data_IF_303790169509
#
_entry.id   IF_303790169509
#
_cell.length_a   1.000
_cell.length_b   1.000
_cell.length_c   1.000
_cell.angle_alpha   90.00
_cell.angle_beta   90.00
_cell.angle_gamma   90.00
#
_symmetry.space_group_name_H-M   'P 1'
#
loop_
_entity.id
_entity.type
_entity.pdbx_description
1 polymer ?
#
# COMPACT_ATOMS: atom_id res chain seq x y z
N UNK A 1 -26.14 -7.70 -41.52
CA UNK A 1 -24.08 -7.17 -40.50
C UNK A 1 -24.79 -6.17 -39.42
N UNK A 2 -25.42 -5.39 -39.53
CA UNK A 2 -25.87 -4.68 -37.97
C UNK A 2 -25.90 -5.32 -37.25
N UNK A 3 -26.77 -6.77 -36.84
CA UNK A 3 -26.76 -7.46 -35.62
C UNK A 3 -25.33 -8.23 -34.94
N UNK A 4 -24.83 -8.23 -36.47
CA UNK A 4 -23.65 -8.68 -35.82
C UNK A 4 -22.84 -7.80 -34.83
N UNK A 5 -22.48 -6.54 -35.40
CA UNK A 5 -21.92 -5.35 -35.41
C UNK A 5 -22.09 -4.91 -33.73
N UNK A 6 -23.73 -4.90 -33.67
CA UNK A 6 -23.91 -4.67 -32.07
C UNK A 6 -23.92 -5.78 -30.84
N UNK A 7 -23.38 -6.98 -31.72
CA UNK A 7 -23.41 -8.18 -30.93
C UNK A 7 -21.69 -8.17 -30.46
N UNK A 8 -21.32 -7.89 -31.35
CA UNK A 8 -19.70 -7.83 -31.17
C UNK A 8 -19.14 -6.58 -30.02
N UNK A 9 -20.08 -5.06 -30.01
CA UNK A 9 -20.03 -4.46 -29.55
C UNK A 9 -20.92 -4.60 -28.21
N UNK A 10 -21.57 -5.59 -27.65
CA UNK A 10 -21.52 -6.31 -26.22
C UNK A 10 -21.06 -7.31 -25.84
N UNK A 11 -20.39 -7.76 -26.65
CA UNK A 11 -18.91 -8.59 -26.41
C UNK A 11 -17.87 -7.51 -25.55
N UNK A 12 -17.26 -7.08 -25.72
CA UNK A 12 -16.46 -5.82 -25.84
C UNK A 12 -16.15 -5.11 -24.57
N UNK A 13 -17.56 -4.94 -24.06
CA UNK A 13 -17.67 -3.81 -22.62
C UNK A 13 -18.37 -4.89 -21.65
N UNK A 14 -17.74 -5.61 -21.05
CA UNK A 14 -17.40 -5.97 -19.54
C UNK A 14 -16.18 -5.77 -19.20
N UNK A 15 -15.80 -4.25 -18.81
CA UNK A 15 -14.80 -3.61 -17.74
C UNK A 15 -15.77 -3.71 -16.69
N UNK A 16 -15.44 -4.74 -15.86
CA UNK A 16 -16.05 -4.35 -14.27
C UNK A 16 -15.55 -3.80 -13.26
N UNK A 17 -15.76 -2.55 -13.60
CA UNK A 17 -15.45 -1.24 -12.29
C UNK A 17 -15.45 -2.24 -10.62
N UNK A 18 -14.93 -2.05 -10.04
CA UNK A 18 -14.70 -3.02 -8.86
C UNK A 18 -14.16 -1.71 -7.53
N UNK A 19 -15.04 -1.75 -6.94
CA UNK A 19 -14.36 -1.72 -5.74
C UNK A 19 -13.53 -2.73 -4.54
N UNK A 20 -12.32 -2.48 -4.83
CA UNK A 20 -11.59 -3.16 -4.14
C UNK A 20 -10.57 -2.57 -2.90
N UNK A 21 -10.42 -3.41 -1.84
CA UNK A 21 -9.62 -2.84 -0.59
C UNK A 21 -8.91 -3.66 0.24
N UNK A 22 -7.89 -3.38 1.03
CA UNK A 22 -6.78 -3.43 1.23
C UNK A 22 -6.37 -2.95 2.59
N UNK A 23 -6.06 -4.10 3.32
CA UNK A 23 -5.33 -3.54 5.11
C UNK A 23 -4.31 -4.22 5.58
N UNK A 24 -3.41 -3.71 5.77
CA UNK A 24 -2.09 -4.21 6.93
C UNK A 24 -2.25 -3.69 8.50
N UNK A 25 -1.68 -4.48 9.26
CA UNK A 25 -1.28 -4.60 11.02
C UNK A 25 0.12 -4.92 11.06
N UNK A 26 0.58 -4.47 12.21
CA UNK A 26 1.93 -5.13 12.59
C UNK A 26 2.41 -3.92 13.39
N UNK A 27 3.92 -3.90 13.47
CA UNK A 27 4.67 -3.21 14.70
C UNK A 27 5.94 -3.27 14.43
N UNK A 28 6.14 -2.02 14.21
CA UNK A 28 7.49 -1.02 14.00
C UNK A 28 8.55 -0.62 15.25
N UNK A 29 9.72 -1.08 15.12
CA UNK A 29 10.61 -0.83 16.07
C UNK A 29 12.19 -0.25 15.59
N UNK A 30 12.52 0.36 16.71
CA UNK A 30 13.80 1.32 15.93
C UNK A 30 14.92 0.43 17.68
N UNK A 31 15.19 -0.30 16.89
CA UNK A 31 16.35 -1.14 18.46
C UNK A 31 15.26 -1.51 19.09
N UNK A 32 15.58 -1.80 20.56
CA UNK A 32 14.82 -2.23 21.50
C UNK A 32 13.37 -1.36 21.79
N UNK A 33 13.46 -0.22 21.03
CA UNK A 33 11.95 0.69 21.75
C UNK A 33 11.10 0.61 20.44
N UNK A 34 9.81 0.94 20.42
CA UNK A 34 8.70 1.08 19.66
C UNK A 34 9.16 2.48 18.74
N UNK A 35 9.39 2.23 17.59
CA UNK A 35 9.34 3.50 16.57
C UNK A 35 7.73 4.09 16.86
N UNK A 36 7.77 4.93 17.33
CA UNK A 36 6.20 5.95 17.84
C UNK A 36 6.12 7.25 16.61
N UNK A 37 5.21 7.11 15.67
CA UNK A 37 5.23 8.36 15.18
C UNK A 37 5.41 8.50 13.58
N UNK A 38 5.87 6.71 13.43
CA UNK A 38 6.45 6.83 12.10
C UNK A 38 4.95 6.84 10.95
N UNK A 39 5.70 7.69 9.53
CA UNK A 39 4.41 8.35 8.72
C UNK A 39 4.84 7.00 8.56
N UNK A 40 3.61 6.05 7.51
CA UNK A 40 2.97 4.97 6.96
C UNK A 40 2.28 5.03 5.65
N UNK A 41 2.15 4.66 4.92
CA UNK A 41 1.29 5.04 3.78
C UNK A 41 1.22 3.59 2.63
N UNK A 42 -0.09 3.86 1.98
CA UNK A 42 -0.78 2.36 1.68
C UNK A 42 -1.05 3.28 0.52
N UNK A 43 -0.60 2.27 -0.88
CA UNK A 43 -0.66 2.92 -1.89
C UNK A 43 -1.09 1.94 -3.20
N UNK A 44 -1.58 2.22 -3.92
CA UNK A 44 -1.51 1.64 -5.42
C UNK A 44 -0.83 2.24 -6.21
N UNK A 45 0.03 1.26 -7.03
CA UNK A 45 0.99 1.66 -7.41
C UNK A 45 0.59 0.38 -9.03
N UNK A 46 0.38 1.47 -9.68
CA UNK A 46 -0.16 0.67 -11.36
C UNK A 46 1.08 1.11 -12.73
N UNK A 47 1.16 0.13 -13.31
CA UNK A 47 1.56 -0.26 -14.19
C UNK A 47 0.86 0.38 -15.64
N UNK A 48 1.71 1.59 -16.04
CA UNK A 48 0.49 1.84 -17.29
C UNK A 48 0.37 3.58 -16.82
N UNK A 49 -0.82 4.01 -17.42
CA UNK A 49 -1.27 5.51 -17.85
C UNK A 49 -2.20 5.52 -16.10
N UNK A 50 -2.58 4.86 -15.66
CA UNK A 50 -3.12 5.02 -14.22
C UNK A 50 -1.73 5.75 -13.04
N UNK A 51 -2.18 6.60 -12.72
CA UNK A 51 -1.41 7.46 -11.95
C UNK A 51 -1.25 6.52 -10.52
N UNK A 52 0.12 6.38 -9.48
CA UNK A 52 -0.51 5.46 -7.93
C UNK A 52 -1.34 6.79 -7.35
N UNK A 53 -2.26 6.03 -7.14
CA UNK A 53 -3.31 6.67 -5.90
C UNK A 53 -2.65 6.05 -4.39
N UNK A 54 -3.12 7.34 -3.79
CA UNK A 54 -2.76 6.60 -2.43
C UNK A 54 -4.06 6.51 -1.79
N UNK A 55 -3.81 5.39 -1.30
CA UNK A 55 -5.10 4.57 -0.64
C UNK A 55 -5.80 5.12 1.18
N UNK A 56 -4.44 4.97 1.56
CA UNK A 56 -4.18 5.85 2.68
C UNK A 56 -3.20 5.82 2.98
N UNK A 57 -3.32 6.40 4.87
CA UNK A 57 -1.93 7.18 5.35
C UNK A 57 -1.99 7.08 6.59
N UNK A 58 -0.94 7.36 7.51
CA UNK A 58 -1.11 7.26 8.94
C UNK A 58 0.00 7.86 9.88
N UNK A 59 0.22 7.34 10.99
CA UNK A 59 1.38 7.17 11.80
C UNK A 59 1.25 6.28 12.67
N UNK A 60 2.50 5.54 13.12
CA UNK A 60 2.52 4.31 14.32
C UNK A 60 2.02 5.03 15.27
N UNK A 61 1.58 4.46 16.58
CA UNK A 61 1.21 4.64 17.99
C UNK A 61 2.31 4.60 18.45
N UNK A 62 2.02 4.83 19.98
CA UNK A 62 3.16 4.96 20.72
C UNK A 62 3.47 4.03 21.29
N UNK A 63 3.00 2.70 20.70
CA UNK A 63 3.97 1.55 20.89
C UNK A 63 4.48 1.16 19.61
N UNK A 64 3.99 1.96 18.44
CA UNK A 64 4.69 1.72 17.19
C UNK A 64 3.82 0.77 16.16
N UNK A 65 2.78 0.26 16.81
CA UNK A 65 1.45 -0.18 15.94
C UNK A 65 1.33 0.34 14.75
N UNK A 66 1.07 -0.66 13.69
CA UNK A 66 0.76 0.30 12.18
C UNK A 66 -0.88 -0.39 12.28
N UNK A 67 -1.82 0.18 11.73
CA UNK A 67 -3.15 -0.28 11.41
C UNK A 67 -3.69 0.72 10.58
N UNK A 68 -3.22 -0.01 9.25
CA UNK A 68 -4.24 0.71 7.71
C UNK A 68 -4.91 0.09 6.83
N UNK A 69 -5.70 0.74 6.57
CA UNK A 69 -6.95 0.07 5.36
C UNK A 69 -6.85 1.05 4.81
N UNK A 70 -7.22 0.72 2.87
CA UNK A 70 -7.90 1.52 2.04
C UNK A 70 -8.76 1.18 1.16
N UNK A 71 -9.14 1.96 0.18
CA UNK A 71 -9.85 0.85 -1.12
C UNK A 71 -9.91 1.86 -2.22
N UNK A 72 -9.63 1.45 -3.36
CA UNK A 72 -10.00 2.05 -4.53
C UNK A 72 -11.05 1.65 -5.43
N UNK A 73 -11.64 2.64 -6.55
CA UNK A 73 -12.36 1.82 -7.51
C UNK A 73 -11.61 1.16 -9.13
N UNK A 74 -10.90 0.42 -9.34
CA UNK A 74 -10.54 0.31 -10.48
C UNK A 74 -11.54 -0.92 -11.30
N UNK A 75 -10.91 -1.38 -12.36
CA UNK A 75 -10.83 -1.89 -13.59
C UNK A 75 -10.10 -3.27 -13.13
N UNK A 76 -9.13 -3.10 -12.70
CA UNK A 76 -7.94 -4.12 -12.56
C UNK A 76 -8.01 -4.34 -11.45
N UNK A 77 -7.15 -5.32 -10.32
CA UNK A 77 -7.08 -5.21 -9.07
C UNK A 77 -5.92 -4.62 -9.21
N UNK A 78 -6.28 -3.69 -7.64
CA UNK A 78 -5.46 -3.00 -6.82
C UNK A 78 -3.60 -3.40 -6.89
N UNK A 79 -3.06 -2.83 -6.88
CA UNK A 79 -1.21 -3.32 -6.52
C UNK A 79 -0.77 -2.59 -5.43
N UNK A 80 -1.07 -3.22 -4.31
CA UNK A 80 -0.92 -2.59 -2.87
C UNK A 80 0.51 -2.54 -2.86
N UNK A 81 0.67 -1.33 -1.98
CA UNK A 81 2.47 -0.97 -1.62
C UNK A 81 2.13 -0.41 -0.55
N UNK A 82 2.81 -0.85 0.76
CA UNK A 82 2.61 -0.03 2.10
C UNK A 82 4.53 0.67 1.93
N UNK A 83 3.97 1.85 2.76
CA UNK A 83 5.63 2.66 2.25
C UNK A 83 5.46 3.03 3.76
N UNK A 84 7.09 2.63 4.49
CA UNK A 84 7.55 2.69 5.80
C UNK A 84 8.18 4.70 5.57
N UNK A 85 8.14 5.45 6.09
CA UNK A 85 9.23 6.55 5.95
C UNK A 85 9.75 6.81 7.68
N UNK A 86 11.01 6.39 7.69
CA UNK A 86 11.39 6.71 9.39
C UNK A 86 13.01 7.76 8.94
N UNK A 87 14.01 7.58 10.31
CA UNK A 87 14.65 8.10 10.06
C UNK A 87 15.59 7.27 11.31
N UNK A 88 15.45 6.24 11.58
CA UNK A 88 15.72 5.42 13.03
C UNK A 88 17.44 5.13 12.29
N UNK A 89 18.25 5.61 13.06
CA UNK A 89 20.00 5.36 13.04
C UNK A 89 20.32 6.20 11.86
N UNK A 90 19.78 7.11 11.31
CA UNK A 90 19.51 7.95 10.49
C UNK A 90 20.51 9.30 10.45
N UNK A 91 21.16 9.18 11.63
CA UNK A 91 22.22 10.20 11.25
C UNK A 91 21.81 11.81 11.25
N UNK A 92 21.12 12.53 11.38
CA UNK A 92 20.67 13.71 10.94
C UNK A 92 21.00 14.05 9.19
N UNK A 93 20.33 12.89 8.33
CA UNK A 93 20.59 13.25 7.10
C UNK A 93 19.71 13.81 6.22
N UNK A 94 19.11 14.59 5.74
CA UNK A 94 18.77 15.36 4.89
C UNK A 94 17.73 14.07 4.38
N UNK A 95 16.05 14.36 4.43
CA UNK A 95 15.39 13.41 4.02
C UNK A 95 14.73 12.12 5.20
N UNK A 96 13.86 11.27 4.85
CA UNK A 96 13.35 10.30 5.57
C UNK A 96 13.95 8.84 4.39
N UNK A 97 14.87 7.77 5.60
CA UNK A 97 14.64 6.58 4.80
C UNK A 97 13.12 6.02 4.58
N UNK A 98 12.86 5.36 3.17
CA UNK A 98 11.84 5.01 2.37
C UNK A 98 11.68 3.37 2.28
N UNK A 99 11.13 3.07 2.80
CA UNK A 99 11.35 0.60 2.79
C UNK A 99 9.66 1.41 1.74
N UNK A 100 9.76 -0.22 0.93
CA UNK A 100 8.47 -0.46 0.28
C UNK A 100 8.16 -2.10 0.22
N UNK A 101 7.05 -2.36 0.96
CA UNK A 101 7.10 -3.91 0.63
C UNK A 101 5.26 -3.76 -0.14
N UNK A 102 5.03 -4.61 -1.30
CA UNK A 102 3.94 -5.16 -1.85
C UNK A 102 3.23 -6.05 -0.57
N UNK A 103 1.71 -5.92 -0.64
CA UNK A 103 1.12 -6.38 -0.17
C UNK A 103 0.52 -7.65 -1.43
N UNK A 104 0.77 -8.49 -0.84
CA UNK A 104 0.43 -9.90 -1.88
C UNK A 104 -1.48 -9.68 -2.21
N UNK A 105 -1.39 -10.00 -3.15
CA UNK A 105 -2.84 -9.74 -4.00
C UNK A 105 -4.16 -10.80 -3.24
N UNK A 106 -3.52 -12.02 -2.52
CA UNK A 106 -4.25 -12.56 -1.75
C UNK A 106 -4.52 -11.63 -0.49
N UNK A 107 -4.39 -10.48 -0.16
CA UNK A 107 -5.18 -9.77 0.65
C UNK A 107 -5.99 -8.73 -0.03
N UNK A 108 -6.29 -8.86 -1.22
CA UNK A 108 -7.03 -7.98 -1.90
C UNK A 108 -8.12 -8.60 -1.68
N UNK A 109 -9.58 -7.80 -1.55
CA UNK A 109 -10.83 -7.89 -0.77
C UNK A 109 -12.07 -7.01 -1.76
N UNK A 110 -12.79 -7.49 -2.41
CA UNK A 110 -13.97 -7.07 -2.88
C UNK A 110 -14.87 -6.00 -1.68
N UNK A 111 -15.15 -4.93 -1.97
CA UNK A 111 -16.08 -3.71 -1.14
C UNK A 111 -14.92 -2.75 -0.45
N UNK A 112 -15.10 -1.60 0.24
CA UNK A 112 -14.84 -1.24 0.80
C UNK A 112 -13.88 -1.26 2.06
N UNK A 113 -14.18 -2.31 3.01
CA UNK A 113 -13.39 -2.78 3.69
C UNK A 113 -12.87 -3.66 3.64
N UNK A 114 -11.55 -3.95 3.64
CA UNK A 114 -10.54 -5.38 3.59
C UNK A 114 -11.40 -6.45 4.81
N UNK A 115 -11.56 -7.52 4.25
CA UNK A 115 -11.89 -8.55 4.77
C UNK A 115 -11.28 -9.93 5.79
N UNK A 116 -9.81 -8.99 5.18
CA UNK A 116 -8.43 -9.95 6.33
C UNK A 116 -7.29 -8.85 6.21
N UNK A 117 -6.72 -8.79 7.50
CA UNK A 117 -5.80 -7.59 7.50
C UNK A 117 -4.18 -8.83 6.60
N UNK A 118 -3.20 -7.97 6.12
CA UNK A 118 -1.81 -8.12 6.41
C UNK A 118 -1.06 -8.69 7.23
N UNK A 119 -0.66 -8.99 8.05
CA UNK A 119 0.14 -8.71 9.26
C UNK A 119 1.79 -8.98 8.78
N UNK A 120 2.20 -8.06 8.60
CA UNK A 120 3.85 -7.53 8.43
C UNK A 120 4.90 -8.14 9.50
N UNK A 121 4.24 -8.29 10.76
CA UNK A 121 4.48 -8.92 11.88
C UNK A 121 5.19 -7.43 12.57
N UNK A 122 7.01 -7.62 13.33
CA UNK A 122 7.61 -6.79 14.36
C UNK A 122 8.71 -7.15 13.24
N UNK A 123 8.68 -4.98 12.38
CA UNK A 123 9.88 -5.00 11.76
C UNK A 123 10.85 -3.97 12.45
N UNK A 124 11.81 -4.18 12.78
CA UNK A 124 12.87 -3.36 13.07
C UNK A 124 13.46 -2.35 12.16
N UNK A 125 13.57 -1.36 12.09
CA UNK A 125 13.72 -0.56 11.15
C UNK A 125 15.35 0.08 11.76
N UNK A 126 16.29 -0.75 12.50
CA UNK A 126 17.68 -0.14 12.04
C UNK A 126 18.21 -1.14 10.77
N UNK A 127 17.55 -2.14 10.28
CA UNK A 127 18.51 -3.07 9.71
C UNK A 127 18.01 -1.58 8.12
N UNK A 128 19.44 -2.10 7.13
CA UNK A 128 19.00 -1.74 6.17
C UNK A 128 18.43 -2.85 4.77
N UNK A 129 17.28 -2.37 4.20
CA UNK A 129 16.94 -3.08 3.37
C UNK A 129 17.83 -2.75 2.04
N UNK A 130 17.59 -4.05 1.45
CA UNK A 130 17.87 -4.12 -0.37
C UNK A 130 16.73 -2.92 -0.78
N UNK A 131 16.99 -2.14 -1.99
CA UNK A 131 15.99 -1.21 -2.50
C UNK A 131 15.88 0.35 -1.58
N UNK A 132 16.02 -0.14 -0.40
CA UNK A 132 15.18 1.67 0.09
C UNK A 132 15.97 2.69 -0.31
N UNK A 133 15.21 3.41 -0.19
CA UNK A 133 14.91 4.58 -1.01
C UNK A 133 15.51 5.86 -0.07
N UNK A 134 15.57 6.98 -0.36
CA UNK A 134 15.50 8.23 0.44
C UNK A 134 14.32 9.55 0.06
N UNK A 135 13.25 9.75 0.92
CA UNK A 135 12.17 10.86 0.10
C UNK A 135 13.10 11.90 1.03
N UNK A 136 13.11 12.87 -0.06
CA UNK A 136 14.18 14.01 0.13
C UNK A 136 12.71 15.17 0.82
N UNK A 137 12.63 16.09 1.27
CA UNK A 137 11.81 17.27 1.32
C UNK A 137 11.62 18.28 0.59
#
# INVERSE_FOLDING_TARGET
>A
MQLLIFLFATLVSCLAIRLQSVGITGRLMCGAKPAAGVKVKLWDVDDGPDPDDLLAQGVTDANGNINLQGSETETTNIDPVFNVYHNCDDKLKLGLRKLKFRIPDSYITWGKTPKRMFNIGVLNLETIFPEEERQLI
#
